data_IF_159299457991
#
_entry.id   IF_159299457991
#
_cell.length_a   1.000
_cell.length_b   1.000
_cell.length_c   1.000
_cell.angle_alpha   90.00
_cell.angle_beta   90.00
_cell.angle_gamma   90.00
#
_symmetry.space_group_name_H-M   'P 1'
#
loop_
_entity.id
_entity.type
_entity.pdbx_description
1 polymer ?
#
# COMPACT_ATOMS: atom_id res chain seq x y z
N UNK A 1 -8.36 6.99 23.30
CA UNK A 1 -7.43 6.74 21.98
C UNK A 1 -6.26 6.44 22.50
N UNK A 2 -6.26 4.78 22.20
CA UNK A 2 -4.97 4.16 22.54
C UNK A 2 -4.23 4.59 21.05
N UNK A 3 -3.04 5.38 21.47
CA UNK A 3 -1.95 5.49 20.83
C UNK A 3 -1.19 4.42 20.42
N UNK A 4 -1.28 4.00 19.02
CA UNK A 4 -0.51 3.16 18.76
C UNK A 4 0.92 3.06 18.21
N UNK A 5 1.79 3.16 19.21
CA UNK A 5 3.05 3.86 19.06
C UNK A 5 3.95 2.59 18.25
N UNK A 6 3.62 2.63 17.12
CA UNK A 6 4.28 1.61 16.16
C UNK A 6 5.76 1.69 15.71
N UNK A 7 6.93 2.88 16.32
CA UNK A 7 8.24 2.93 16.69
C UNK A 7 8.32 2.18 17.75
N UNK A 8 7.81 1.33 18.17
CA UNK A 8 8.62 0.86 19.63
C UNK A 8 7.83 -0.83 20.27
N UNK A 9 7.28 -1.55 18.95
CA UNK A 9 7.09 -2.57 19.45
C UNK A 9 7.62 -3.54 18.53
N UNK A 10 8.29 -3.21 17.40
CA UNK A 10 8.90 -3.74 16.39
C UNK A 10 10.54 -4.14 16.59
N UNK A 11 10.23 -4.57 18.11
CA UNK A 11 12.13 -4.36 18.63
C UNK A 11 12.34 -6.03 18.35
N UNK A 12 12.09 -6.46 17.17
CA UNK A 12 12.74 -8.06 16.73
C UNK A 12 12.80 -7.68 15.01
N UNK A 13 13.75 -7.83 14.61
CA UNK A 13 13.81 -8.23 12.55
C UNK A 13 12.63 -8.65 12.35
N UNK A 14 11.62 -8.16 12.23
CA UNK A 14 10.40 -9.15 11.82
C UNK A 14 9.61 -7.67 10.44
N UNK A 15 9.60 -8.87 9.34
CA UNK A 15 8.84 -8.00 8.09
C UNK A 15 7.22 -7.94 8.57
N UNK A 16 6.24 -6.50 8.50
CA UNK A 16 5.49 -5.86 8.36
C UNK A 16 4.82 -5.82 6.91
N UNK A 17 3.49 -6.28 7.01
CA UNK A 17 2.89 -6.09 5.72
C UNK A 17 1.61 -5.33 6.02
N UNK A 18 1.26 -4.17 5.79
CA UNK A 18 0.30 -3.84 5.70
C UNK A 18 -1.04 -3.56 4.47
N UNK A 19 -2.38 -4.36 4.67
CA UNK A 19 -3.43 -4.39 3.93
C UNK A 19 -4.56 -3.31 3.97
N UNK A 20 -5.05 -2.58 2.95
CA UNK A 20 -5.65 -1.88 3.22
C UNK A 20 -5.70 -0.50 3.85
N UNK A 21 -6.27 -0.30 5.08
CA UNK A 21 -5.94 0.78 6.30
C UNK A 21 -4.44 0.52 6.59
N UNK A 22 -4.34 -1.06 6.77
CA UNK A 22 -2.57 -0.71 7.68
C UNK A 22 -1.87 -0.30 6.65
N UNK A 23 -1.52 -0.36 5.04
CA UNK A 23 -0.51 0.46 4.20
C UNK A 23 -0.62 2.11 4.12
N UNK A 24 -1.73 2.49 4.87
CA UNK A 24 -2.57 3.80 4.65
C UNK A 24 -1.36 4.21 6.14
N UNK A 25 -1.69 3.64 7.26
CA UNK A 25 -0.95 3.87 8.37
C UNK A 25 0.61 3.84 8.33
N UNK A 26 1.25 2.45 7.72
CA UNK A 26 2.67 2.60 7.45
C UNK A 26 3.20 3.80 6.52
N UNK A 27 2.54 3.81 5.89
CA UNK A 27 2.76 5.04 4.89
C UNK A 27 3.01 6.63 5.71
N UNK A 28 1.96 6.86 6.26
CA UNK A 28 1.47 7.80 7.22
C UNK A 28 2.75 7.96 8.51
N UNK A 29 3.03 6.20 9.17
CA UNK A 29 4.17 6.67 10.29
C UNK A 29 5.61 6.90 9.74
N UNK A 30 5.70 6.73 7.98
CA UNK A 30 7.11 7.01 7.33
C UNK A 30 6.96 8.49 6.75
N UNK A 31 6.00 9.40 6.85
CA UNK A 31 5.82 10.57 6.44
C UNK A 31 5.14 11.00 5.09
N UNK A 32 4.66 9.78 4.89
CA UNK A 32 3.86 10.27 3.60
C UNK A 32 2.61 10.49 3.63
N UNK A 33 2.12 11.08 2.79
CA UNK A 33 0.56 11.25 2.61
C UNK A 33 -0.58 10.29 1.89
N UNK A 34 -1.62 10.23 1.85
CA UNK A 34 -2.98 9.81 1.72
C UNK A 34 -3.79 10.75 1.68
N UNK A 35 -4.56 10.31 0.37
CA UNK A 35 -6.08 11.18 -0.25
C UNK A 35 -6.59 10.43 -0.42
N UNK A 36 -8.12 10.70 0.15
CA UNK A 36 -9.47 10.14 -0.04
C UNK A 36 -10.14 9.99 -1.53
N UNK A 37 -10.19 9.11 -2.50
CA UNK A 37 -10.70 9.52 -3.58
C UNK A 37 -11.98 8.54 -3.47
N UNK A 38 -12.78 8.99 -4.43
CA UNK A 38 -14.38 8.92 -4.80
C UNK A 38 -14.18 7.75 -5.47
N UNK A 39 -13.48 6.44 -5.33
CA UNK A 39 -13.64 5.36 -5.62
C UNK A 39 -14.29 4.57 -5.15
N UNK A 40 -15.47 3.91 -6.09
CA UNK A 40 -16.46 2.48 -5.62
C UNK A 40 -15.84 1.31 -5.56
N UNK A 41 -15.74 0.26 -4.88
CA UNK A 41 -15.58 -0.93 -4.32
C UNK A 41 -15.69 -2.17 -5.33
N UNK A 42 -14.56 -2.61 -5.86
CA UNK A 42 -14.62 -3.36 -7.12
C UNK A 42 -13.44 -4.41 -7.54
N UNK A 43 -13.67 -5.01 -8.41
CA UNK A 43 -12.66 -5.39 -8.98
C UNK A 43 -11.84 -4.55 -10.13
N UNK A 44 -10.70 -4.65 -10.03
CA UNK A 44 -9.76 -3.50 -10.78
C UNK A 44 -8.33 -4.66 -11.55
N UNK A 45 -8.01 -4.43 -12.60
CA UNK A 45 -6.95 -4.29 -13.14
C UNK A 45 -5.71 -3.65 -12.43
N UNK A 46 -4.80 -4.30 -12.00
CA UNK A 46 -3.74 -3.38 -11.45
C UNK A 46 -2.11 -4.83 -12.16
N UNK A 47 -1.20 -3.34 -11.90
CA UNK A 47 0.48 -3.72 -12.62
C UNK A 47 1.38 -3.99 -11.48
N UNK A 48 1.86 -4.80 -11.22
CA UNK A 48 2.96 -5.36 -10.44
C UNK A 48 4.09 -5.64 -11.08
N UNK A 49 5.47 -5.22 -10.36
CA UNK A 49 6.52 -5.78 -10.58
C UNK A 49 7.04 -6.29 -9.81
N UNK A 50 7.23 -7.67 -11.04
CA UNK A 50 7.50 -8.82 -10.40
C UNK A 50 8.69 -9.28 -9.77
N UNK A 51 9.78 -7.98 -10.39
CA UNK A 51 10.67 -7.73 -9.22
C UNK A 51 10.68 -8.02 -7.75
N UNK A 52 9.88 -7.47 -6.92
CA UNK A 52 9.87 -7.07 -5.95
C UNK A 52 9.12 -9.07 -5.54
N UNK A 53 9.96 -9.15 -4.37
CA UNK A 53 9.62 -10.09 -3.57
C UNK A 53 8.10 -10.67 -3.37
N UNK A 54 7.29 -9.78 -3.07
CA UNK A 54 6.05 -9.92 -2.90
C UNK A 54 5.23 -10.51 -3.87
N UNK A 55 5.99 -10.12 -4.84
CA UNK A 55 4.99 -10.34 -6.59
C UNK A 55 5.37 -11.31 -6.89
N UNK A 56 6.76 -12.23 -6.66
CA UNK A 56 7.38 -13.19 -7.19
C UNK A 56 6.61 -14.42 -7.66
N UNK A 57 6.65 -14.57 -9.32
CA UNK A 57 5.85 -16.07 -10.04
C UNK A 57 4.30 -15.52 -10.31
N UNK A 58 4.06 -14.07 -9.97
CA UNK A 58 2.41 -13.79 -10.79
C UNK A 58 2.81 -13.13 -11.70
N UNK A 59 1.86 -12.91 -12.98
CA UNK A 59 1.86 -12.20 -14.24
C UNK A 59 1.93 -10.53 -13.73
N UNK A 60 2.72 -10.19 -14.62
CA UNK A 60 2.47 -8.35 -14.47
C UNK A 60 0.99 -7.65 -14.31
N UNK A 61 0.17 -8.35 -14.26
CA UNK A 61 -1.60 -7.75 -14.32
C UNK A 61 -1.82 -8.61 -13.32
N UNK A 62 -2.93 -8.34 -12.74
CA UNK A 62 -3.38 -9.02 -11.75
C UNK A 62 -4.90 -8.46 -11.41
N UNK A 63 -5.72 -9.20 -11.52
CA UNK A 63 -7.14 -8.89 -11.11
C UNK A 63 -6.85 -9.03 -9.28
N UNK A 64 -7.19 -7.61 -8.84
CA UNK A 64 -7.43 -7.54 -7.60
C UNK A 64 -8.78 -6.82 -7.29
N UNK A 65 -9.38 -7.32 -5.89
CA UNK A 65 -10.43 -6.35 -4.91
C UNK A 65 -9.88 -5.27 -4.65
N UNK A 66 -10.15 -3.61 -4.68
CA UNK A 66 -10.08 -2.75 -3.88
C UNK A 66 -11.03 -2.52 -3.09
N UNK A 67 -11.28 -2.40 -1.75
CA UNK A 67 -12.16 -1.72 -1.12
C UNK A 67 -11.53 -0.11 -0.37
N UNK A 68 -12.41 0.54 -0.75
CA UNK A 68 -12.14 2.11 -0.66
C UNK A 68 -11.42 2.92 -1.61
N UNK A 69 -11.73 3.86 -1.93
CA UNK A 69 -11.05 4.82 -2.71
C UNK A 69 -9.72 6.06 -2.26
N UNK A 70 -9.17 5.82 -0.77
CA UNK A 70 -8.07 5.98 -0.42
C UNK A 70 -6.83 5.44 -1.05
N UNK A 71 -5.96 6.26 -1.29
CA UNK A 71 -4.94 6.48 -2.59
C UNK A 71 -4.58 6.84 -1.80
N UNK A 72 -2.47 6.27 -1.96
CA UNK A 72 -0.86 6.95 -1.61
C UNK A 72 -1.31 7.96 -2.61
N UNK A 73 -0.77 9.16 -2.05
CA UNK A 73 -0.71 10.39 -2.98
C UNK A 73 0.55 10.71 -2.73
N UNK A 74 1.51 10.79 -1.34
CA UNK A 74 3.10 10.68 -1.35
C UNK A 74 3.34 9.32 -1.00
N UNK A 75 4.83 8.68 -1.29
CA UNK A 75 5.08 7.86 -1.07
C UNK A 75 5.99 7.85 -0.07
N UNK A 76 5.95 7.58 1.18
CA UNK A 76 6.85 7.59 2.44
C UNK A 76 8.86 7.57 1.71
N UNK A 77 9.40 8.12 2.24
CA UNK A 77 10.69 7.95 2.03
C UNK A 77 11.56 6.96 2.06
N UNK A 78 11.98 6.02 1.55
CA UNK A 78 12.64 4.72 1.81
C UNK A 78 11.59 3.51 1.84
N UNK A 79 10.26 3.87 1.02
CA UNK A 79 8.97 2.93 0.38
C UNK A 79 9.56 3.15 -0.88
N UNK A 80 9.14 2.13 -1.76
CA UNK A 80 8.81 1.62 -3.46
C UNK A 80 7.44 1.21 -3.80
N UNK A 81 6.83 2.13 -4.32
CA UNK A 81 5.65 1.67 -5.14
C UNK A 81 6.01 0.51 -6.12
N UNK A 82 5.21 -0.62 -5.58
CA UNK A 82 5.63 -1.54 -6.86
C UNK A 82 4.29 -2.46 -7.21
N UNK A 83 3.68 -2.03 -7.05
CA UNK A 83 1.90 -2.00 -7.86
C UNK A 83 1.13 -0.55 -7.84
N UNK A 84 0.48 -0.86 -9.27
CA UNK A 84 -0.16 1.01 -9.44
C UNK A 84 -1.38 0.31 -10.32
N UNK A 85 -2.45 0.83 -9.77
CA UNK A 85 -3.76 0.59 -10.54
C UNK A 85 -3.88 1.47 -11.75
N UNK A 86 -4.28 1.41 -12.97
CA UNK A 86 -4.39 2.35 -13.94
C UNK A 86 -5.23 3.59 -13.54
N UNK A 87 -6.01 3.82 -13.06
CA UNK A 87 -6.49 4.95 -12.18
C UNK A 87 -5.89 5.69 -11.61
N UNK A 88 -4.67 5.35 -11.03
CA UNK A 88 -3.27 6.15 -10.90
C UNK A 88 -2.48 6.40 -11.77
N UNK A 89 -2.88 7.71 -12.22
CA UNK A 89 -1.76 8.27 -13.19
C UNK A 89 -1.23 9.71 -12.26
N UNK A 90 -0.23 9.46 -12.01
CA UNK A 90 0.66 10.47 -11.16
C UNK A 90 -0.14 11.62 -10.22
#
# INVERSE_FOLDING_TARGET
MPHYATQQSLGCDLSVLGICYGKQILNKELGGTVERKDVRDGQFEIQVETECPLFKGLETRQMVLLTNGDSVDKVAEGLRCVAKSSRHID
#
